data_IF_609551181019
#
_entry.id   IF_609551181019
#
_cell.length_a   1.000
_cell.length_b   1.000
_cell.length_c   1.000
_cell.angle_alpha   90.00
_cell.angle_beta   90.00
_cell.angle_gamma   90.00
#
_symmetry.space_group_name_H-M   'P 1'
#
loop_
_entity.id
_entity.type
_entity.pdbx_description
1 polymer ?
#
# COMPACT_ATOMS: atom_id res chain seq x y z
N UNK A 1 5.65 -3.49 1.78
CA UNK A 1 5.70 -3.76 3.49
C UNK A 1 4.64 -2.97 4.10
N UNK A 2 3.77 -2.01 3.56
CA UNK A 2 2.76 -1.40 4.96
C UNK A 2 1.36 -2.44 4.86
N UNK A 3 1.13 -2.61 3.49
CA UNK A 3 -0.70 -3.36 2.92
C UNK A 3 -0.27 -4.16 1.88
N UNK A 4 0.57 -4.47 0.98
CA UNK A 4 0.74 -4.63 -0.35
C UNK A 4 0.63 -5.99 -0.22
N UNK A 5 -0.85 -7.33 0.43
CA UNK A 5 -1.48 -7.85 0.28
C UNK A 5 -0.77 -8.95 0.35
N UNK A 6 0.47 -9.36 1.36
CA UNK A 6 1.20 -10.30 1.79
C UNK A 6 0.64 -10.05 3.36
N UNK A 7 0.68 -11.27 4.20
CA UNK A 7 0.29 -11.60 5.37
C UNK A 7 1.59 -11.11 6.10
N UNK A 8 2.74 -10.60 5.61
CA UNK A 8 3.45 -10.24 6.96
C UNK A 8 3.34 -8.93 6.54
N UNK A 9 2.34 -7.98 6.03
CA UNK A 9 2.59 -6.90 5.57
C UNK A 9 1.87 -6.40 6.84
N UNK A 10 2.64 -4.81 7.47
CA UNK A 10 2.22 -4.65 8.69
C UNK A 10 0.50 -4.14 9.20
N UNK A 11 0.08 -3.92 8.37
CA UNK A 11 -1.77 -3.26 8.52
C UNK A 11 -2.46 -4.83 8.61
N UNK A 12 -1.46 -6.08 7.93
CA UNK A 12 -2.23 -7.29 7.93
C UNK A 12 -1.80 -7.89 9.35
N UNK A 13 -0.72 -7.72 9.74
CA UNK A 13 -0.22 -8.22 10.83
C UNK A 13 -0.85 -7.59 12.31
N UNK A 14 -0.88 -5.84 12.27
CA UNK A 14 -1.48 -5.28 13.45
C UNK A 14 -3.00 -5.68 13.38
N UNK A 15 -3.69 -4.93 12.58
CA UNK A 15 -4.75 -4.92 12.19
C UNK A 15 -6.15 -6.20 12.55
N UNK A 16 -5.66 -7.53 11.32
CA UNK A 16 -6.17 -8.85 11.34
C UNK A 16 -5.26 -10.03 12.22
N UNK A 17 -4.21 -9.96 12.52
CA UNK A 17 -3.35 -11.04 13.43
C UNK A 17 -3.77 -10.68 14.79
N UNK A 18 -3.23 -9.42 15.25
CA UNK A 18 -2.93 -9.05 16.78
C UNK A 18 -4.32 -8.90 17.29
N UNK A 19 -5.31 -7.96 16.43
CA UNK A 19 -6.36 -7.41 16.96
C UNK A 19 -7.64 -7.86 16.38
N UNK A 20 -7.65 -8.85 15.45
CA UNK A 20 -9.10 -9.22 14.74
C UNK A 20 -10.07 -8.38 14.72
N UNK A 21 -9.69 -7.12 14.19
CA UNK A 21 -10.26 -5.93 13.44
C UNK A 21 -11.23 -6.58 12.43
N UNK A 22 -10.34 -7.11 11.17
CA UNK A 22 -10.61 -7.70 9.98
C UNK A 22 -10.30 -8.65 9.71
N UNK A 23 -11.20 -9.15 8.47
CA UNK A 23 -10.27 -10.24 7.51
C UNK A 23 -9.39 -10.03 6.54
N UNK A 24 -9.11 -9.02 6.18
CA UNK A 24 -8.12 -8.26 5.71
C UNK A 24 -8.20 -6.38 4.92
N UNK A 25 -7.03 -6.11 5.40
CA UNK A 25 -7.13 -4.88 5.65
C UNK A 25 -5.50 -4.75 3.92
N UNK A 26 -6.01 -3.59 3.20
CA UNK A 26 -4.53 -3.54 2.05
C UNK A 26 -4.67 -1.93 1.62
N UNK A 27 -3.24 -1.69 1.20
CA UNK A 27 -2.96 -0.62 1.25
C UNK A 27 -2.35 -0.68 -0.71
N UNK A 28 -2.60 0.21 -1.02
CA UNK A 28 -1.93 0.41 -2.68
C UNK A 28 -2.00 1.62 -3.29
N UNK A 29 -1.29 2.19 -4.04
CA UNK A 29 -0.41 3.17 -4.64
C UNK A 29 -1.40 3.02 -6.18
N UNK A 30 -2.22 3.87 -6.99
CA UNK A 30 -2.62 4.05 -7.92
C UNK A 30 -2.12 5.07 -8.55
N UNK A 31 -0.91 4.73 -9.67
CA UNK A 31 -0.26 6.56 -10.39
C UNK A 31 -1.15 6.68 -11.08
N UNK A 32 -0.86 7.94 -11.54
CA UNK A 32 -1.63 8.30 -12.45
C UNK A 32 -0.78 9.71 -13.39
N UNK A 33 -0.70 10.28 -14.54
CA UNK A 33 0.22 11.21 -15.14
C UNK A 33 -0.14 12.64 -14.44
N UNK A 34 -0.78 12.86 -13.37
CA UNK A 34 -0.78 13.72 -12.42
C UNK A 34 -0.26 13.09 -10.79
N UNK A 35 -0.67 13.86 -9.56
CA UNK A 35 -0.73 12.89 -8.66
C UNK A 35 -1.72 12.35 -8.19
N UNK A 36 -1.11 10.43 -8.16
CA UNK A 36 -2.01 9.94 -7.66
C UNK A 36 -2.55 9.36 -6.79
N UNK A 37 -3.78 8.41 -5.97
CA UNK A 37 -3.42 8.52 -4.60
C UNK A 37 -3.15 7.05 -4.06
N UNK A 38 -3.00 6.73 -2.18
CA UNK A 38 -2.60 6.16 -1.67
C UNK A 38 -4.12 5.62 -0.93
N UNK A 39 -4.39 4.56 -1.45
CA UNK A 39 -5.72 4.09 -0.60
C UNK A 39 -5.55 2.91 0.28
N UNK A 40 -6.18 2.90 1.19
CA UNK A 40 -6.09 1.74 2.55
C UNK A 40 -8.07 1.64 2.33
N UNK A 41 -7.65 -0.12 2.35
CA UNK A 41 -9.61 -0.66 2.07
C UNK A 41 -9.33 -1.76 2.81
N UNK A 42 -10.64 -1.90 3.58
CA UNK A 42 -10.79 -3.08 5.03
C UNK A 42 -12.29 -3.00 4.90
N UNK A 43 -13.08 -3.79 5.48
CA UNK A 43 -13.78 -4.29 6.02
C UNK A 43 -13.89 -4.30 7.24
N UNK A 44 -14.89 -4.47 8.25
CA UNK A 44 -15.06 -4.73 9.93
C UNK A 44 -16.37 -4.44 9.77
N UNK A 45 -16.77 -5.09 11.46
CA UNK A 45 -17.93 -5.18 12.27
C UNK A 45 -18.30 -3.09 12.41
N UNK A 46 -19.50 -3.00 11.97
CA UNK A 46 -19.77 -1.45 12.36
C UNK A 46 -19.34 -1.30 13.55
N UNK A 47 -19.19 -1.47 15.01
CA UNK A 47 -19.18 -1.18 16.44
C UNK A 47 -17.27 -0.97 16.66
N UNK A 48 -16.91 -1.98 15.61
CA UNK A 48 -15.56 -1.93 15.29
C UNK A 48 -14.74 -0.69 14.72
N UNK A 49 -15.67 -0.64 13.93
CA UNK A 49 -15.28 0.76 12.76
C UNK A 49 -14.29 1.77 13.33
N UNK A 50 -14.62 2.32 14.22
CA UNK A 50 -13.80 3.35 14.86
C UNK A 50 -12.49 2.52 15.03
N UNK A 51 -12.54 1.73 16.22
CA UNK A 51 -11.33 1.13 16.55
C UNK A 51 -10.43 0.76 15.40
N UNK A 52 -10.99 0.48 14.38
CA UNK A 52 -10.20 -0.15 13.77
C UNK A 52 -9.42 1.04 12.25
N UNK A 53 -10.33 1.99 12.31
CA UNK A 53 -9.39 3.14 11.82
C UNK A 53 -8.26 3.92 12.57
N UNK A 54 -8.58 3.62 13.97
CA UNK A 54 -7.52 4.76 14.76
C UNK A 54 -6.20 3.14 14.82
N UNK A 55 -6.54 2.45 14.84
CA UNK A 55 -5.47 1.17 14.81
C UNK A 55 -4.64 1.35 13.55
N UNK A 56 -5.50 1.49 12.54
CA UNK A 56 -4.82 1.88 10.86
C UNK A 56 -3.93 3.36 11.20
N UNK A 57 -4.48 3.80 11.70
CA UNK A 57 -3.51 5.57 11.73
C UNK A 57 -2.35 5.32 12.64
N UNK A 58 -2.12 4.46 13.72
CA UNK A 58 -1.58 3.97 13.90
C UNK A 58 -0.15 3.48 13.54
N UNK A 59 -0.57 2.28 13.00
CA UNK A 59 0.53 1.53 11.75
C UNK A 59 1.28 2.55 11.12
N UNK A 60 -0.17 3.33 10.49
CA UNK A 60 0.67 4.74 9.60
C UNK A 60 1.81 5.32 10.18
N UNK A 61 1.67 6.01 11.31
CA UNK A 61 2.04 6.91 12.47
C UNK A 61 3.69 6.26 12.83
N UNK A 62 3.19 5.21 13.11
CA UNK A 62 4.49 3.83 13.51
C UNK A 62 5.41 3.25 12.08
N UNK A 63 4.93 3.99 11.29
CA UNK A 63 5.62 3.21 10.00
C UNK A 63 6.43 5.00 9.44
N UNK A 64 5.62 5.77 9.68
CA UNK A 64 6.63 7.30 9.18
C UNK A 64 7.47 7.25 10.32
N UNK A 65 7.45 7.23 12.03
CA UNK A 65 7.97 7.44 12.80
C UNK A 65 9.59 6.81 12.66
N UNK A 66 9.00 5.40 12.78
CA UNK A 66 10.02 4.21 12.59
C UNK A 66 10.60 3.81 11.74
N UNK A 67 10.32 4.07 10.54
CA UNK A 67 10.50 3.79 9.27
C UNK A 67 10.52 2.09 9.05
N UNK A 68 10.82 1.51 7.65
CA UNK A 68 10.49 -0.08 7.79
C UNK A 68 11.97 -0.54 8.06
N UNK A 69 11.94 -2.05 8.14
CA UNK A 69 12.87 -2.86 8.63
C UNK A 69 14.07 -3.19 7.73
N UNK A 70 15.56 -3.50 7.57
CA UNK A 70 16.08 -4.01 6.55
C UNK A 70 15.51 -5.59 6.24
N UNK A 71 14.96 -6.32 7.56
CA UNK A 71 14.38 -7.42 6.86
C UNK A 71 13.22 -7.50 6.02
N UNK A 72 12.19 -6.55 6.64
CA UNK A 72 11.27 -6.39 5.66
C UNK A 72 10.99 -5.56 4.11
N UNK A 73 12.26 -5.55 4.15
CA UNK A 73 13.09 -4.51 2.51
C UNK A 73 13.31 -6.03 2.20
N UNK A 74 14.11 -6.88 2.54
CA UNK A 74 14.46 -7.88 2.19
C UNK A 74 13.43 -9.03 1.38
N UNK A 75 12.75 -9.70 2.43
CA UNK A 75 11.10 -9.86 2.35
C UNK A 75 10.55 -9.24 1.00
N UNK A 76 10.36 -8.52 1.08
CA UNK A 76 9.27 -7.82 -0.05
C UNK A 76 10.54 -7.90 -1.78
N UNK A 77 11.60 -7.28 -1.41
CA UNK A 77 12.10 -7.81 -2.76
C UNK A 77 12.32 -9.29 -3.38
N UNK A 78 12.28 -10.25 -2.56
CA UNK A 78 11.89 -11.12 -2.76
C UNK A 78 11.02 -11.80 -3.56
N UNK A 79 10.06 -11.07 -2.81
CA UNK A 79 8.75 -11.28 -3.03
C UNK A 79 8.32 -10.80 -4.75
N UNK A 80 8.64 -9.56 -4.51
CA UNK A 80 9.08 -8.99 -5.97
C UNK A 80 9.40 -9.53 -7.13
N UNK A 81 10.77 -10.12 -6.77
CA UNK A 81 11.51 -10.43 -7.77
C UNK A 81 10.67 -11.87 -8.32
N UNK A 82 10.06 -12.57 -7.15
CA UNK A 82 9.81 -13.92 -7.72
C UNK A 82 8.34 -14.28 -7.59
N UNK A 83 7.14 -13.06 -8.14
CA UNK A 83 6.29 -12.96 -8.68
C UNK A 83 6.36 -12.25 -9.65
N UNK A 84 7.17 -11.39 -10.44
CA UNK A 84 7.66 -11.00 -11.63
C UNK A 84 7.31 -11.44 -12.72
N UNK A 85 7.95 -12.35 -12.85
CA UNK A 85 7.39 -13.35 -14.28
C UNK A 85 5.93 -14.41 -13.93
N UNK A 86 5.35 -14.35 -13.22
CA UNK A 86 4.00 -14.68 -12.97
C UNK A 86 3.04 -13.19 -13.49
N UNK A 87 3.67 -11.90 -13.34
CA UNK A 87 2.91 -10.87 -14.14
C UNK A 87 2.60 -10.75 -15.27
N UNK A 88 2.90 -12.02 -16.31
CA UNK A 88 3.15 -12.15 -17.44
C UNK A 88 2.49 -13.20 -18.20
N UNK A 89 1.86 -14.00 -17.22
CA UNK A 89 1.52 -15.51 -17.36
C UNK A 89 0.41 -15.67 -18.64
N UNK A 90 -0.45 -14.81 -19.22
CA UNK A 90 -1.51 -14.50 -20.05
C UNK A 90 -1.09 -13.16 -20.92
N UNK A 91 -1.52 -13.28 -22.29
CA UNK A 91 -1.39 -12.55 -23.09
C UNK A 91 -2.50 -11.48 -22.96
N UNK A 92 -3.70 -11.55 -21.98
CA UNK A 92 -4.09 -10.76 -21.25
C UNK A 92 -3.30 -9.64 -20.73
N UNK A 93 -2.53 -9.93 -19.55
CA UNK A 93 -1.18 -9.51 -18.44
C UNK A 93 -0.60 -8.69 -19.00
N UNK A 94 0.18 -9.68 -20.39
CA UNK A 94 0.92 -8.81 -21.19
C UNK A 94 0.38 -7.99 -21.86
N UNK A 95 -0.69 -7.62 -22.30
CA UNK A 95 -1.33 -6.42 -23.00
C UNK A 95 -1.57 -5.31 -22.49
N UNK A 96 -1.95 -5.50 -20.54
CA UNK A 96 -2.39 -4.83 -20.07
C UNK A 96 -1.30 -3.73 -19.99
N UNK A 97 -0.03 -4.83 -19.27
CA UNK A 97 1.53 -4.25 -19.15
C UNK A 97 1.72 -3.45 -20.24
N UNK A 98 2.08 -3.74 -21.70
CA UNK A 98 2.03 -2.58 -22.64
C UNK A 98 1.65 -1.48 -23.09
N UNK A 99 -0.27 -1.91 -22.66
CA UNK A 99 -0.58 -0.79 -23.18
C UNK A 99 -0.22 0.10 -21.75
N UNK A 100 0.13 0.33 -20.47
CA UNK A 100 0.15 1.20 -19.44
C UNK A 100 1.58 1.47 -19.41
N UNK A 101 2.51 1.16 -20.41
CA UNK A 101 3.66 1.14 -20.64
C UNK A 101 3.77 2.46 -21.82
N UNK A 102 3.25 2.06 -22.77
CA UNK A 102 2.54 3.21 -23.49
C UNK A 102 1.80 4.68 -23.11
N UNK A 103 1.30 4.44 -22.52
CA UNK A 103 0.27 5.25 -21.45
C UNK A 103 0.90 6.08 -20.87
N UNK A 104 1.80 5.62 -19.93
CA UNK A 104 3.52 6.51 -19.29
C UNK A 104 4.27 6.64 -20.04
N UNK A 105 4.31 6.44 -21.34
CA UNK A 105 5.14 6.40 -21.85
C UNK A 105 6.59 6.38 -21.02
N UNK A 106 6.75 5.01 -20.33
CA UNK A 106 7.86 4.13 -19.82
C UNK A 106 8.30 3.97 -21.36
N UNK A 107 10.03 4.06 -20.95
CA UNK A 107 11.27 3.13 -21.43
C UNK A 107 10.84 1.49 -22.02
N UNK A 108 11.15 1.29 -23.11
CA UNK A 108 11.66 0.15 -23.70
C UNK A 108 12.15 -1.12 -22.68
N UNK A 109 13.18 -0.53 -21.81
CA UNK A 109 13.95 -1.32 -21.01
C UNK A 109 13.16 -1.22 -19.52
N UNK A 110 12.06 -0.50 -19.69
CA UNK A 110 11.16 -0.42 -18.45
C UNK A 110 11.15 -2.29 -17.91
N UNK A 111 10.37 -3.30 -18.41
CA UNK A 111 10.32 -4.74 -17.86
C UNK A 111 11.77 -5.14 -17.65
N UNK A 112 12.90 -5.25 -18.76
CA UNK A 112 13.94 -6.00 -18.50
C UNK A 112 14.72 -5.18 -16.99
N UNK A 113 14.70 -4.26 -16.96
CA UNK A 113 15.18 -3.10 -15.98
C UNK A 113 14.30 -3.22 -14.42
N UNK A 114 13.27 -4.17 -14.77
CA UNK A 114 12.15 -4.22 -13.28
C UNK A 114 13.26 -4.94 -12.10
N UNK A 115 14.04 -6.27 -11.83
CA UNK A 115 14.50 -6.64 -11.47
C UNK A 115 15.67 -6.26 -10.32
N UNK A 116 16.84 -5.26 -11.72
CA UNK A 116 17.84 -4.88 -11.30
C UNK A 116 17.02 -3.56 -10.25
N UNK A 117 16.19 -3.20 -10.63
CA UNK A 117 15.59 -1.73 -9.96
C UNK A 117 15.22 -1.92 -8.39
N UNK A 118 14.25 -3.16 -8.40
CA UNK A 118 13.80 -3.55 -7.30
C UNK A 118 14.88 -3.77 -6.45
N UNK A 119 15.90 -5.13 -6.68
CA UNK A 119 17.58 -4.87 -5.69
C UNK A 119 17.85 -3.59 -5.46
N UNK A 120 18.32 -2.34 -6.57
CA UNK A 120 18.96 -1.24 -5.89
C UNK A 120 18.02 -0.48 -4.88
N UNK A 121 16.83 -0.90 -4.95
CA UNK A 121 16.34 -0.37 -3.85
C UNK A 121 17.07 -0.38 -2.89
N UNK A 122 17.35 0.69 -2.13
CA UNK A 122 18.28 1.25 -0.55
C UNK A 122 16.94 1.48 0.50
N UNK A 123 17.32 0.90 1.54
CA UNK A 123 16.40 1.35 2.87
C UNK A 123 15.81 2.97 3.39
N UNK A 124 17.23 3.58 2.83
CA UNK A 124 17.21 5.19 3.28
C UNK A 124 15.97 5.66 2.37
N UNK A 125 16.17 5.20 1.04
CA UNK A 125 15.12 5.59 -0.52
C UNK A 125 13.61 5.23 0.51
N UNK A 126 13.50 4.02 0.28
CA UNK A 126 12.51 3.54 0.39
C UNK A 126 11.78 4.21 1.63
N UNK A 127 12.25 4.44 2.97
CA UNK A 127 11.49 5.36 3.71
C UNK A 127 11.47 6.84 4.02
N UNK A 128 12.77 7.15 3.24
CA UNK A 128 12.00 8.59 2.50
C UNK A 128 11.08 8.82 1.46
N UNK A 129 11.01 8.07 0.94
CA UNK A 129 9.81 8.05 -0.13
C UNK A 129 8.39 7.65 0.09
N UNK A 130 8.25 7.05 1.02
CA UNK A 130 7.21 6.62 2.13
C UNK A 130 6.81 7.75 2.98
N UNK A 131 7.80 8.70 3.67
CA UNK A 131 7.97 10.08 4.11
C UNK A 131 7.06 11.11 3.21
N UNK A 132 7.52 11.00 1.74
CA UNK A 132 7.18 12.05 1.07
C UNK A 132 5.91 11.70 0.30
N UNK A 133 5.54 11.05 0.44
CA UNK A 133 4.27 10.34 -0.02
C UNK A 133 3.37 10.54 0.74
N UNK A 134 3.24 10.00 1.73
CA UNK A 134 2.38 10.11 2.92
C UNK A 134 2.26 10.85 4.31
N UNK A 135 0.81 11.88 4.22
CA UNK A 135 1.05 12.27 4.99
C UNK A 135 -0.81 12.46 5.74
N UNK A 136 -0.58 11.70 7.33
CA UNK A 136 -1.52 11.21 7.91
C UNK A 136 -2.73 12.07 7.78
N UNK A 137 -2.36 13.44 8.10
CA UNK A 137 -3.40 14.77 8.29
C UNK A 137 -4.08 14.90 6.88
N UNK A 138 -3.75 14.70 5.36
CA UNK A 138 -5.03 14.84 4.70
C UNK A 138 -5.39 13.36 4.07
N UNK A 139 -5.70 12.27 5.14
CA UNK A 139 -6.47 11.29 4.78
C UNK A 139 -7.92 11.52 4.86
N UNK A 140 -8.35 10.72 3.66
CA UNK A 140 -9.99 11.43 3.67
C UNK A 140 -10.34 9.66 4.15
N UNK A 141 -11.47 9.83 5.07
CA UNK A 141 -12.18 8.57 5.18
C UNK A 141 -13.49 8.97 5.34
N UNK A 142 -14.09 7.59 3.81
CA UNK A 142 -14.99 7.04 3.87
C UNK A 142 -15.85 5.31 4.57
N UNK A 143 -16.47 5.83 5.02
CA UNK A 143 -17.23 4.41 5.85
C UNK A 143 -18.50 4.18 4.96
N UNK A 144 -18.95 3.06 5.04
CA UNK A 144 -19.99 2.88 4.19
C UNK A 144 -20.81 1.44 4.91
N UNK A 145 -21.98 1.93 5.38
CA UNK A 145 -22.44 0.96 6.19
C UNK A 145 -23.42 1.34 7.59
N UNK A 146 -23.99 1.01 8.61
CA UNK A 146 -24.71 1.49 9.45
C UNK A 146 -24.12 2.04 11.06
N UNK A 147 -22.56 2.98 10.29
CA UNK A 147 -21.91 3.27 11.35
C UNK A 147 -22.23 4.22 11.87
N UNK A 148 -22.48 4.49 13.24
CA UNK A 148 -22.85 5.77 13.94
C UNK A 148 -22.15 6.77 12.97
N UNK A 149 -22.68 7.98 12.28
CA UNK A 149 -21.21 9.25 12.15
C UNK A 149 -20.86 9.82 12.81
N UNK A 150 -19.62 9.77 12.85
CA UNK A 150 -18.70 10.54 13.46
C UNK A 150 -19.02 11.81 13.17
N UNK A 151 -19.53 13.11 13.99
CA UNK A 151 -19.61 14.59 13.53
C UNK A 151 -18.54 15.07 14.07
N UNK A 152 -17.15 14.39 13.32
CA UNK A 152 -16.17 15.34 13.47
C UNK A 152 -16.12 16.94 12.34
N UNK A 153 -16.74 17.62 12.87
CA UNK A 153 -16.68 19.06 12.19
C UNK A 153 -15.39 19.13 11.70
N UNK A 154 -15.81 19.02 9.97
CA UNK A 154 -14.61 20.47 9.37
C UNK A 154 -14.60 21.64 9.60
N UNK A 155 -13.34 21.74 10.16
CA UNK A 155 -13.01 23.16 10.04
C UNK A 155 -12.58 23.50 8.55
N UNK A 156 -13.74 25.01 8.61
CA UNK A 156 -13.27 25.60 7.64
C UNK A 156 -12.48 26.01 7.40
#
# INVERSE_FOLDING_TARGET
IVGGGNFQARLMEDIRKKRGLTYGIYSSTTPMLAQGSYTISFSTRNQKSQEAIEATKQVIKNTLEKGVTANELALTKDSLINSFPTSFASNAAMNATVGMMGFYQLPDSYLTEYVTRVQRADLTAVNQSYKDLIDPNKFLIVTVGNATPNTTKTAK
#
